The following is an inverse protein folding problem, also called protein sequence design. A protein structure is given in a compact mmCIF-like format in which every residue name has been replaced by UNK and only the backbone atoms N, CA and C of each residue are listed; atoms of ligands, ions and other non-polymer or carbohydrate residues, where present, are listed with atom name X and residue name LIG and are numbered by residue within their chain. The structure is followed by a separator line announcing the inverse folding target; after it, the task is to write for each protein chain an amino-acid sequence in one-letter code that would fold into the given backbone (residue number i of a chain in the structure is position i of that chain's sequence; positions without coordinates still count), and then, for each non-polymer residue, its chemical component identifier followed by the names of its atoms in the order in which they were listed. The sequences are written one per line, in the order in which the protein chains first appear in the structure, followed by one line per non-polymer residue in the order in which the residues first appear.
data_IF_589183386839
#
_entry.id   IF_589183386839
#
_cell.length_a   1.000
_cell.length_b   1.000
_cell.length_c   1.000
_cell.angle_alpha   90.00
_cell.angle_beta   90.00
_cell.angle_gamma   90.00
#
_symmetry.space_group_name_H-M   'P 1'
#
loop_
_entity.id
_entity.type
_entity.pdbx_description
1 polymer ?
#
# COMPACT_ATOMS: atom_id res chain seq x y z
N UNK A 1 -11.52 19.79 -63.68
CA UNK A 1 -11.69 18.70 -62.84
C UNK A 1 -10.00 18.78 -62.07
N UNK A 2 -9.30 19.28 -61.61
CA UNK A 2 -8.26 19.28 -60.90
C UNK A 2 -8.34 18.52 -59.26
N UNK A 3 -8.00 17.29 -59.69
CA UNK A 3 -8.05 16.52 -57.82
C UNK A 3 -6.97 17.20 -57.04
N UNK A 4 -7.24 17.42 -56.04
CA UNK A 4 -6.11 18.40 -54.70
C UNK A 4 -5.60 16.78 -54.29
N UNK A 5 -4.53 16.51 -54.41
CA UNK A 5 -3.63 15.52 -53.58
C UNK A 5 -3.36 16.48 -52.01
N UNK A 6 -4.10 15.72 -50.88
CA UNK A 6 -3.99 16.18 -49.80
C UNK A 6 -2.57 15.12 -49.26
N UNK A 7 -1.67 15.81 -49.20
CA UNK A 7 -0.56 15.26 -48.26
C UNK A 7 -0.63 15.28 -46.91
N UNK A 8 -0.84 14.40 -45.91
CA UNK A 8 -0.67 13.98 -44.53
C UNK A 8 0.81 13.87 -44.63
N UNK A 9 1.55 15.06 -43.67
CA UNK A 9 2.80 15.02 -43.19
C UNK A 9 2.37 14.54 -41.65
N UNK A 10 2.50 12.71 -41.46
CA UNK A 10 2.83 12.44 -40.11
C UNK A 10 4.29 12.72 -39.40
N UNK A 11 4.07 13.90 -38.42
CA UNK A 11 5.20 14.39 -37.82
C UNK A 11 5.59 13.44 -36.20
N UNK A 12 6.33 12.62 -36.79
CA UNK A 12 6.54 11.34 -35.48
C UNK A 12 7.41 12.38 -34.47
N UNK A 13 6.45 12.65 -33.34
CA UNK A 13 7.40 13.01 -31.95
C UNK A 13 7.89 12.25 -31.25
N UNK A 14 9.14 12.43 -31.21
CA UNK A 14 10.09 11.75 -30.67
C UNK A 14 10.45 12.30 -29.31
N UNK A 15 9.67 11.91 -28.37
CA UNK A 15 9.86 12.13 -26.89
C UNK A 15 11.00 11.44 -26.42
N UNK A 16 12.34 11.87 -26.51
CA UNK A 16 13.00 11.25 -25.83
C UNK A 16 12.69 11.56 -24.35
N UNK A 17 12.73 10.43 -23.78
CA UNK A 17 12.92 10.40 -22.01
C UNK A 17 13.75 10.02 -21.61
N UNK A 18 14.69 11.26 -20.63
CA UNK A 18 15.49 11.05 -19.78
C UNK A 18 15.70 9.67 -19.11
N UNK A 19 17.00 9.04 -19.18
CA UNK A 19 16.89 7.32 -18.76
C UNK A 19 17.57 8.31 -17.01
N UNK A 20 16.32 8.37 -16.11
CA UNK A 20 17.22 8.19 -15.24
C UNK A 20 17.60 7.01 -14.49
N UNK A 21 19.41 7.35 -14.51
CA UNK A 21 20.32 6.17 -13.51
C UNK A 21 19.83 6.15 -12.41
N UNK A 22 19.03 5.27 -11.47
CA UNK A 22 18.46 5.03 -10.08
C UNK A 22 20.19 4.36 -9.86
N UNK A 23 20.99 5.02 -9.05
CA UNK A 23 21.98 4.48 -8.40
C UNK A 23 21.56 4.08 -7.02
N UNK A 24 20.83 3.15 -6.86
CA UNK A 24 20.80 2.46 -6.03
C UNK A 24 21.83 2.19 -4.99
N UNK A 25 22.08 2.75 -3.46
CA UNK A 25 23.40 2.31 -2.64
C UNK A 25 22.81 0.83 -2.92
N UNK A 26 24.35 0.03 -3.00
CA UNK A 26 24.68 -1.24 -2.48
C UNK A 26 23.91 -1.44 -1.00
N UNK A 27 23.03 -1.78 -0.65
CA UNK A 27 22.44 -2.00 0.87
C UNK A 27 22.99 -3.58 1.24
N UNK A 28 23.59 -3.24 2.12
CA UNK A 28 24.46 -4.57 2.95
C UNK A 28 23.27 -5.38 3.34
N UNK A 29 23.62 -6.49 2.80
CA UNK A 29 22.76 -7.80 3.20
C UNK A 29 23.30 -8.29 4.44
N UNK A 30 22.34 -8.46 5.28
CA UNK A 30 22.35 -9.11 6.97
C UNK A 30 21.84 -10.62 6.63
N UNK A 31 22.60 -11.20 6.29
CA UNK A 31 22.22 -12.88 6.34
C UNK A 31 22.11 -13.37 7.87
N UNK A 32 20.95 -13.56 8.21
CA UNK A 32 20.44 -14.30 9.38
C UNK A 32 21.26 -15.70 9.63
N UNK A 33 21.59 -15.73 10.66
CA UNK A 33 22.93 -17.37 10.69
C UNK A 33 21.34 -18.17 11.41
N UNK A 34 21.35 -19.36 10.46
CA UNK A 34 20.47 -20.39 11.07
C UNK A 34 19.34 -21.58 10.24
N UNK A 35 19.59 -22.46 10.29
CA UNK A 35 18.53 -23.24 9.41
C UNK A 35 17.25 -22.57 8.95
N UNK A 36 16.87 -22.01 9.95
CA UNK A 36 14.90 -21.24 9.54
C UNK A 36 15.12 -19.60 9.62
N UNK A 37 16.16 -19.55 9.84
CA UNK A 37 16.30 -17.86 10.29
C UNK A 37 16.20 -16.88 8.58
N UNK A 38 15.40 -16.10 8.69
CA UNK A 38 15.01 -15.12 7.73
C UNK A 38 15.76 -14.30 7.37
N UNK A 39 17.02 -13.92 6.42
CA UNK A 39 17.24 -12.19 6.32
C UNK A 39 16.47 -11.49 6.19
N UNK A 40 16.33 -10.04 6.64
CA UNK A 40 15.96 -8.94 6.15
C UNK A 40 16.85 -7.97 6.07
N UNK A 41 16.52 -7.07 5.24
CA UNK A 41 17.43 -5.61 5.19
C UNK A 41 15.74 -4.27 4.82
N UNK A 42 16.69 -2.94 5.09
CA UNK A 42 15.69 -1.86 4.87
C UNK A 42 15.81 -1.50 3.20
N UNK A 43 15.15 -1.62 2.78
CA UNK A 43 15.17 -1.25 1.32
C UNK A 43 14.07 -0.10 0.67
N UNK A 44 14.38 0.86 -0.12
CA UNK A 44 13.64 2.00 -0.49
C UNK A 44 13.57 1.88 -2.11
N UNK A 45 12.73 1.95 -2.52
CA UNK A 45 12.00 2.18 -3.86
C UNK A 45 11.44 3.52 -4.31
N UNK A 46 11.31 3.75 -5.76
CA UNK A 46 10.50 5.12 -5.92
C UNK A 46 8.50 4.25 -6.52
N UNK A 47 7.96 5.61 -6.30
CA UNK A 47 6.74 5.48 -6.81
C UNK A 47 6.33 7.13 -7.53
N UNK A 48 6.35 7.29 -8.59
CA UNK A 48 6.17 9.03 -8.87
C UNK A 48 6.90 9.75 -8.15
N UNK A 49 7.91 9.61 -7.71
CA UNK A 49 8.37 10.70 -6.88
C UNK A 49 8.73 10.77 -5.37
N UNK A 50 7.31 9.60 -4.90
CA UNK A 50 7.51 9.56 -3.56
C UNK A 50 8.40 8.43 -3.23
N UNK A 51 9.70 8.24 -2.27
CA UNK A 51 10.26 7.56 -1.88
C UNK A 51 9.61 6.43 -0.90
N UNK A 52 9.33 5.39 -1.26
CA UNK A 52 8.64 4.23 -0.85
C UNK A 52 9.84 3.46 0.14
N UNK A 53 9.69 3.22 1.59
CA UNK A 53 10.26 2.37 2.10
C UNK A 53 9.92 0.93 2.54
N UNK A 54 10.34 0.44 2.81
CA UNK A 54 10.27 -1.29 2.47
C UNK A 54 11.22 -2.10 3.60
N UNK A 55 11.00 -3.47 3.81
CA UNK A 55 11.69 -4.41 4.34
C UNK A 55 11.55 -5.47 3.39
N UNK A 56 12.69 -6.11 2.86
CA UNK A 56 12.86 -7.03 2.22
C UNK A 56 13.79 -8.43 2.66
N UNK A 57 12.80 -9.79 2.71
CA UNK A 57 13.05 -10.76 3.91
C UNK A 57 13.39 -11.66 2.41
N UNK A 58 14.54 -12.31 3.32
CA UNK A 58 15.25 -13.39 2.13
C UNK A 58 14.75 -14.76 3.02
N UNK A 59 14.61 -15.97 2.24
CA UNK A 59 14.15 -17.30 2.61
C UNK A 59 15.03 -17.95 3.08
N UNK A 60 15.05 -19.11 4.19
CA UNK A 60 15.96 -19.31 4.97
C UNK A 60 17.48 -20.38 3.87
N UNK A 61 18.52 -20.13 4.13
CA UNK A 61 19.35 -20.83 3.14
C UNK A 61 19.35 -20.02 2.02
N UNK A 62 19.16 -18.49 2.10
CA UNK A 62 19.21 -17.77 0.16
C UNK A 62 20.64 -17.37 0.09
N UNK A 63 20.71 -17.97 -1.88
CA UNK A 63 21.90 -18.12 -2.32
C UNK A 63 21.46 -17.22 -3.30
N UNK A 64 22.37 -16.60 -3.72
CA UNK A 64 22.53 -15.21 -4.58
C UNK A 64 22.98 -16.16 -6.15
N UNK A 65 23.23 -17.51 -5.97
CA UNK A 65 23.35 -18.03 -7.86
C UNK A 65 21.78 -18.58 -8.22
N UNK A 66 20.71 -18.41 -7.34
CA UNK A 66 19.56 -18.76 -7.77
C UNK A 66 18.38 -17.71 -8.18
N UNK A 67 17.51 -17.84 -8.34
CA UNK A 67 16.35 -17.59 -8.64
C UNK A 67 14.75 -18.00 -7.54
N UNK A 68 14.02 -16.79 -6.99
CA UNK A 68 12.91 -16.80 -6.03
C UNK A 68 11.90 -16.48 -6.66
N UNK A 69 11.11 -17.49 -6.24
CA UNK A 69 9.85 -16.91 -6.32
C UNK A 69 9.60 -15.63 -5.39
N UNK A 70 8.69 -14.29 -5.88
CA UNK A 70 8.34 -13.46 -4.65
C UNK A 70 6.89 -12.90 -4.36
N UNK A 71 6.92 -12.04 -3.57
CA UNK A 71 5.33 -11.38 -2.74
C UNK A 71 5.69 -10.32 -2.21
N UNK A 72 4.94 -9.70 -2.77
CA UNK A 72 4.31 -8.18 -2.33
C UNK A 72 3.55 -8.12 -1.10
N UNK A 73 3.61 -7.76 0.19
CA UNK A 73 2.83 -7.61 1.28
C UNK A 73 2.09 -6.02 1.80
N UNK A 74 1.26 -6.00 1.06
CA UNK A 74 0.43 -4.52 1.14
C UNK A 74 -0.10 -4.87 2.70
N UNK A 75 0.02 -3.55 3.50
CA UNK A 75 -1.04 -3.41 5.08
C UNK A 75 -2.15 -3.03 4.79
N UNK A 76 -2.92 -3.41 6.17
CA UNK A 76 -3.79 -2.60 6.07
C UNK A 76 -4.00 -1.09 6.03
N UNK A 77 -5.23 -0.32 6.26
CA UNK A 77 -5.92 0.69 6.54
C UNK A 77 -4.86 1.35 8.18
N UNK A 78 -3.84 2.36 8.11
CA UNK A 78 -3.48 3.19 8.43
C UNK A 78 -2.13 1.67 9.58
N UNK A 79 -1.83 1.00 8.83
CA UNK A 79 -0.58 -0.02 9.33
C UNK A 79 0.20 0.60 8.63
N UNK A 80 1.38 -0.46 9.01
CA UNK A 80 3.12 0.36 8.84
C UNK A 80 3.32 -1.58 8.45
N UNK A 81 4.60 -1.59 7.52
CA UNK A 81 5.15 -2.48 7.15
C UNK A 81 5.78 -3.64 8.63
N UNK A 82 5.64 -3.21 9.41
CA UNK A 82 6.41 -3.86 10.63
C UNK A 82 5.59 -4.83 11.23
N UNK A 83 4.03 -4.33 11.08
CA UNK A 83 2.93 -4.95 11.75
C UNK A 83 2.53 -6.40 11.02
N UNK A 84 1.17 -6.64 11.05
CA UNK A 84 0.79 -7.37 10.18
C UNK A 84 1.64 -8.12 8.37
N UNK A 85 1.41 -6.76 7.72
CA UNK A 85 2.23 -7.35 6.76
C UNK A 85 4.06 -7.87 6.83
N UNK A 86 4.73 -7.61 7.58
CA UNK A 86 5.94 -7.79 8.04
C UNK A 86 5.56 -9.33 8.65
N UNK A 87 4.73 -9.40 9.57
CA UNK A 87 4.44 -10.79 9.81
C UNK A 87 4.16 -12.14 8.77
N UNK A 88 3.47 -11.60 7.76
CA UNK A 88 2.78 -12.24 6.75
C UNK A 88 4.53 -12.48 5.85
N UNK A 89 4.88 -11.40 5.88
CA UNK A 89 6.22 -11.24 4.79
C UNK A 89 7.13 -12.38 5.66
N UNK A 90 7.47 -12.19 6.29
CA UNK A 90 8.36 -13.18 7.35
C UNK A 90 7.73 -14.51 6.90
N UNK A 91 6.95 -15.03 7.54
CA UNK A 91 6.16 -16.45 7.07
C UNK A 91 5.83 -16.99 5.85
N UNK A 92 6.43 -16.01 4.95
CA UNK A 92 5.92 -16.41 3.53
C UNK A 92 7.71 -16.18 2.74
N UNK A 93 8.61 -15.56 3.59
CA UNK A 93 10.28 -16.11 3.63
C UNK A 93 10.55 -17.53 4.05
N UNK A 94 9.98 -17.51 4.98
CA UNK A 94 10.21 -19.32 5.57
C UNK A 94 9.80 -20.27 4.88
N UNK A 95 9.06 -19.85 3.63
CA UNK A 95 8.47 -21.08 2.93
C UNK A 95 8.95 -20.67 1.33
N UNK A 96 10.11 -20.31 1.58
CA UNK A 96 10.98 -19.77 0.37
C UNK A 96 11.23 -18.33 -0.45
N UNK A 97 10.18 -17.84 -0.28
CA UNK A 97 9.88 -16.57 -1.34
C UNK A 97 10.82 -15.42 -0.88
N UNK A 98 11.08 -14.83 -1.55
CA UNK A 98 11.53 -13.20 -1.23
C UNK A 98 10.57 -12.79 -1.21
N UNK A 99 10.56 -11.66 -0.12
CA UNK A 99 8.99 -11.06 0.14
C UNK A 99 9.54 -9.55 0.33
N UNK A 100 8.58 -8.53 0.21
CA UNK A 100 8.71 -7.22 0.27
C UNK A 100 7.03 -6.66 1.05
N UNK A 101 7.98 -6.45 2.54
CA UNK A 101 6.58 -5.68 2.92
C UNK A 101 6.98 -4.42 2.92
N UNK A 102 5.80 -3.22 2.75
CA UNK A 102 6.67 -1.87 2.68
C UNK A 102 5.45 -0.77 3.13
N UNK A 103 5.96 0.57 3.63
CA UNK A 103 4.75 1.29 4.27
C UNK A 103 4.44 1.92 2.55
N UNK A 104 2.95 2.07 2.29
CA UNK A 104 2.16 2.81 2.02
C UNK A 104 2.84 4.55 2.01
N UNK A 105 2.58 5.07 0.77
CA UNK A 105 2.68 6.64 0.52
C UNK A 105 1.78 6.67 1.39
N UNK A 106 2.37 8.34 2.38
CA UNK A 106 1.76 8.66 3.46
C UNK A 106 2.06 8.07 4.76
N UNK A 107 2.08 7.05 4.75
CA UNK A 107 2.18 6.03 6.00
C UNK A 107 4.22 5.50 6.32
N UNK A 108 4.21 5.20 7.89
CA UNK A 108 5.20 5.01 8.05
C UNK A 108 6.65 5.77 7.54
N UNK A 109 7.40 5.20 7.57
CA UNK A 109 8.93 5.31 6.36
C UNK A 109 8.63 6.29 5.22
N UNK A 110 7.69 5.64 4.76
CA UNK A 110 7.36 6.32 2.98
C UNK A 110 7.19 7.62 3.21
N UNK A 111 7.57 8.43 2.12
CA UNK A 111 7.05 9.72 1.64
C UNK A 111 5.17 10.06 1.61
N UNK A 112 5.47 11.13 1.10
CA UNK A 112 4.03 11.48 0.54
C UNK A 112 3.67 12.64 1.55
N UNK A 113 3.11 13.48 1.05
CA UNK A 113 2.18 14.47 1.92
C UNK A 113 0.89 14.81 1.64
N UNK A 114 -0.42 15.47 2.34
CA UNK A 114 0.04 15.25 3.38
C UNK A 114 0.53 13.45 4.27
N UNK A 115 0.91 13.93 5.56
CA UNK A 115 0.71 12.46 5.88
C UNK A 115 -0.73 11.92 6.23
N UNK A 116 -0.62 10.58 6.49
CA UNK A 116 -1.77 9.64 6.96
C UNK A 116 -2.82 9.95 6.20
N UNK A 117 -2.83 10.32 4.84
CA UNK A 117 -3.62 10.21 3.91
C UNK A 117 -4.31 8.66 2.99
N UNK A 118 -5.45 8.88 3.45
CA UNK A 118 -5.18 6.89 2.52
C UNK A 118 -6.08 7.46 1.29
N UNK A 119 -5.15 7.44 0.49
CA UNK A 119 -5.66 7.47 -1.45
C UNK A 119 -5.84 5.86 -1.69
N UNK A 120 -6.67 5.31 -1.96
CA UNK A 120 -6.65 4.26 -2.87
C UNK A 120 -6.05 4.15 -4.15
N UNK A 121 -5.80 5.04 -4.92
CA UNK A 121 -5.25 5.27 -6.28
C UNK A 121 -4.02 5.15 -6.40
N UNK A 122 -3.24 5.97 -5.08
CA UNK A 122 -1.79 5.93 -4.33
C UNK A 122 -1.46 4.21 -3.85
N UNK A 123 -2.38 3.77 -3.07
CA UNK A 123 -2.24 2.83 -2.58
C UNK A 123 -2.69 1.36 -3.82
N UNK A 124 -3.17 1.71 -4.67
CA UNK A 124 -2.97 0.88 -5.91
C UNK A 124 -1.42 1.18 -6.83
N UNK A 125 -1.17 2.45 -6.82
CA UNK A 125 0.22 2.71 -7.41
C UNK A 125 1.62 2.12 -6.45
N UNK A 126 1.11 2.18 -5.41
CA UNK A 126 2.52 1.52 -4.61
C UNK A 126 2.97 0.32 -4.45
N UNK A 127 1.53 -0.88 -4.74
CA UNK A 127 1.76 -1.95 -5.03
C UNK A 127 2.63 -2.66 -6.09
N UNK A 128 1.72 -1.84 -7.59
CA UNK A 128 2.43 -1.59 -8.87
C UNK A 128 3.98 -1.46 -8.86
N UNK A 129 4.27 -0.27 -7.94
CA UNK A 129 5.89 -0.18 -7.53
C UNK A 129 6.66 -0.85 -6.65
N UNK A 130 5.85 -2.00 -6.01
CA UNK A 130 6.68 -2.41 -4.91
C UNK A 130 7.11 -3.57 -5.77
N UNK A 131 5.98 -4.18 -7.18
CA UNK A 131 5.93 -5.17 -7.79
C UNK A 131 7.02 -5.16 -8.77
N UNK A 132 7.23 -4.08 -9.38
CA UNK A 132 8.54 -3.15 -10.29
C UNK A 132 9.88 -3.67 -9.60
N UNK A 133 9.74 -3.21 -8.27
CA UNK A 133 10.97 -3.11 -7.48
C UNK A 133 11.47 -4.40 -7.11
N UNK A 134 10.31 -5.55 -6.56
CA UNK A 134 10.69 -7.21 -6.85
C UNK A 134 11.38 -7.67 -8.17
N UNK A 135 10.64 -7.47 -9.38
CA UNK A 135 10.64 -7.63 -10.77
C UNK A 135 12.56 -7.08 -10.85
N UNK A 136 12.94 -6.13 -10.39
CA UNK A 136 14.43 -5.62 -10.72
C UNK A 136 15.88 -6.00 -9.36
N UNK A 137 15.26 -6.92 -8.57
CA UNK A 137 16.02 -7.83 -7.54
C UNK A 137 16.73 -8.96 -8.14
N UNK A 138 17.87 -8.91 -8.92
CA UNK A 138 18.30 -9.90 -9.25
C UNK A 138 18.67 -11.59 -8.88
N UNK A 139 17.96 -11.66 -7.72
CA UNK A 139 17.63 -12.98 -7.64
C UNK A 139 16.13 -13.29 -7.13
N UNK A 140 15.58 -12.35 -7.42
CA UNK A 140 13.83 -12.62 -8.18
C UNK A 140 13.40 -13.27 -9.51
N UNK A 141 12.74 -14.02 -9.48
CA UNK A 141 12.16 -14.50 -10.94
C UNK A 141 11.20 -13.62 -11.38
N UNK A 142 11.09 -12.74 -12.30
CA UNK A 142 10.27 -11.83 -12.76
C UNK A 142 8.84 -12.33 -13.11
N UNK A 143 9.09 -14.24 -12.99
CA UNK A 143 7.65 -14.69 -13.68
C UNK A 143 7.01 -15.09 -12.82
N UNK A 144 7.30 -15.00 -11.68
CA UNK A 144 7.07 -15.52 -10.35
C UNK A 144 6.57 -15.03 -9.12
N UNK A 145 6.07 -13.23 -9.28
CA UNK A 145 5.93 -12.42 -8.53
C UNK A 145 4.32 -12.78 -8.38
N UNK A 146 4.05 -12.79 -6.65
CA UNK A 146 2.82 -12.57 -6.29
C UNK A 146 2.32 -11.48 -5.23
N UNK A 147 1.09 -11.26 -5.14
CA UNK A 147 1.03 -10.21 -4.18
C UNK A 147 -0.30 -10.59 -3.38
N UNK A 148 0.29 -10.37 -1.91
CA UNK A 148 -0.89 -10.36 -0.64
C UNK A 148 -1.16 -9.10 0.20
N UNK A 149 -2.54 -9.22 0.54
CA UNK A 149 -2.77 -7.64 0.95
C UNK A 149 -3.99 -8.07 2.28
N UNK A 150 -3.59 -7.47 3.03
CA UNK A 150 -4.06 -7.78 4.50
C UNK A 150 -5.18 -6.46 4.63
N UNK A 151 -6.92 -6.82 4.95
CA UNK A 151 -7.77 -5.97 5.05
C UNK A 151 -7.61 -4.84 3.67
N UNK A 152 -7.70 -3.62 3.88
CA UNK A 152 -7.73 -2.13 3.01
C UNK A 152 -6.84 -2.62 1.87
N UNK A 153 -5.59 -3.19 1.97
CA UNK A 153 -4.36 -3.90 1.41
C UNK A 153 -4.58 -5.09 0.80
N UNK A 154 -5.59 -5.41 1.37
CA UNK A 154 -6.41 -7.14 0.57
C UNK A 154 -7.07 -5.93 -0.77
N UNK A 155 -8.29 -5.47 -0.52
CA UNK A 155 -8.73 -4.99 -1.45
C UNK A 155 -8.09 -4.02 -2.93
N UNK A 156 -6.83 -3.38 -1.99
CA UNK A 156 -6.43 -2.41 -3.12
C UNK A 156 -5.65 -3.69 -3.74
N UNK A 157 -4.65 -4.39 -3.29
CA UNK A 157 -4.02 -6.04 -4.43
C UNK A 157 -4.34 -6.29 -4.95
N UNK A 158 -6.17 -6.89 -4.56
CA UNK A 158 -6.74 -7.47 -5.46
C UNK A 158 -7.48 -6.62 -6.68
N UNK A 159 -7.50 -5.28 -6.66
CA UNK A 159 -8.02 -4.53 -7.69
C UNK A 159 -6.50 -4.46 -8.72
N UNK A 160 -5.39 -3.86 -7.90
CA UNK A 160 -4.04 -3.95 -8.78
C UNK A 160 -3.98 -4.90 -9.52
N UNK A 161 -3.90 -5.97 -9.25
CA UNK A 161 -3.76 -7.92 -10.01
C UNK A 161 -4.81 -7.40 -10.58
N UNK A 162 -5.92 -7.00 -11.05
CA UNK A 162 -6.43 -6.89 -12.69
C UNK A 162 -5.98 -6.31 -13.89
N UNK A 163 -4.91 -5.49 -13.40
CA UNK A 163 -4.37 -4.51 -14.66
C UNK A 163 -2.78 -4.90 -14.78
N UNK A 164 -2.07 -5.88 -13.75
CA UNK A 164 -0.54 -5.95 -13.81
C UNK A 164 -0.17 -7.36 -13.74
N UNK A 165 -0.15 -7.77 -15.21
CA UNK A 165 0.07 -9.04 -15.38
C UNK A 165 1.39 -9.50 -14.96
N UNK A 166 2.03 -8.86 -14.67
CA UNK A 166 3.34 -9.31 -13.56
C UNK A 166 3.45 -10.02 -12.36
N UNK A 167 2.13 -9.77 -11.88
CA UNK A 167 1.86 -10.32 -10.98
C UNK A 167 0.98 -11.71 -11.19
N UNK A 168 1.73 -13.13 -11.04
CA UNK A 168 1.02 -14.07 -10.95
C UNK A 168 -0.16 -15.14 -10.21
N UNK A 169 -0.14 -14.58 -9.16
CA UNK A 169 -1.22 -14.56 -7.85
C UNK A 169 -1.36 -13.80 -6.83
N UNK A 170 -2.55 -14.02 -6.61
CA UNK A 170 -2.98 -12.71 -5.47
C UNK A 170 -3.61 -13.53 -4.58
N UNK A 171 -3.49 -12.75 -3.29
CA UNK A 171 -4.63 -13.31 -1.95
C UNK A 171 -4.95 -12.12 -1.57
N UNK A 172 -6.10 -12.17 -0.72
CA UNK A 172 -6.76 -10.70 0.16
C UNK A 172 -6.92 -11.66 1.31
N UNK A 173 -6.28 -11.36 2.52
CA UNK A 173 -6.49 -12.03 3.66
C UNK A 173 -7.65 -10.87 4.33
N UNK A 174 -8.91 -11.39 4.82
CA UNK A 174 -10.15 -10.38 5.33
C UNK A 174 -10.13 -9.21 4.29
N UNK A 175 -9.70 -9.42 3.06
CA UNK A 175 -10.16 -7.83 1.91
C UNK A 175 -11.49 -7.30 2.55
N UNK A 176 -10.64 -6.14 2.94
CA UNK A 176 -11.99 -4.90 2.77
C UNK A 176 -11.91 -4.00 1.46
N UNK A 177 -12.71 -3.91 0.85
CA UNK A 177 -13.43 -2.74 -0.27
C UNK A 177 -13.60 -1.36 0.32
N UNK A 178 -12.73 -0.36 0.70
CA UNK A 178 -12.60 0.58 1.68
C UNK A 178 -14.04 1.41 0.76
N UNK A 179 -13.88 1.39 -0.69
CA UNK A 179 -14.89 2.11 -1.59
C UNK A 179 -16.39 1.26 -1.48
N UNK A 180 -16.64 0.13 -1.27
CA UNK A 180 -17.72 -0.27 -1.35
C UNK A 180 -18.40 -0.19 0.33
N UNK A 181 -17.83 -0.63 1.03
CA UNK A 181 -17.92 0.02 2.53
C UNK A 181 -18.23 1.35 3.30
N UNK A 182 -17.58 2.43 2.43
CA UNK A 182 -17.41 3.86 2.65
C UNK A 182 -19.23 4.42 1.83
N UNK A 183 -19.71 3.44 0.89
CA UNK A 183 -20.78 3.70 0.32
C UNK A 183 -21.85 3.23 0.38
N UNK A 184 -21.74 1.99 0.95
CA UNK A 184 -22.89 1.01 1.73
C UNK A 184 -22.82 0.88 2.87
N UNK A 185 -21.57 1.00 4.22
CA UNK A 185 -21.93 0.42 5.28
C UNK A 185 -21.28 -0.71 5.29
N UNK A 186 -21.11 -1.11 6.45
CA UNK A 186 -20.34 -2.28 7.43
C UNK A 186 -21.25 -3.03 8.01
N UNK A 187 -21.17 -4.18 8.06
CA UNK A 187 -21.60 -5.41 9.32
C UNK A 187 -23.22 -5.02 9.56
N UNK A 188 -24.23 -4.72 8.27
CA UNK A 188 -25.81 -4.38 9.02
C UNK A 188 -25.84 -2.93 9.46
N UNK A 189 -25.07 -1.73 9.07
CA UNK A 189 -24.94 -0.34 9.20
C UNK A 189 -24.72 0.32 8.18
N UNK A 190 -26.36 0.31 7.43
CA UNK A 190 -26.12 0.86 6.21
C UNK A 190 -25.69 2.39 6.08
N UNK A 191 -25.70 3.11 5.11
CA UNK A 191 -25.06 4.48 4.22
C UNK A 191 -26.26 4.76 3.68
N UNK A 192 -27.06 5.79 4.10
CA UNK A 192 -27.94 5.96 3.48
C UNK A 192 -27.55 7.16 2.54
N UNK A 193 -28.20 7.56 1.32
CA UNK A 193 -28.05 8.36 0.53
C UNK A 193 -27.78 10.10 1.05
N UNK A 194 -28.52 10.38 2.18
CA UNK A 194 -28.38 11.47 3.02
C UNK A 194 -26.99 11.84 3.83
N UNK A 195 -26.19 10.19 4.09
CA UNK A 195 -25.50 9.98 4.75
C UNK A 195 -23.93 10.38 3.77
N UNK A 196 -24.25 9.50 2.49
CA UNK A 196 -23.28 9.77 1.73
C UNK A 196 -23.04 11.18 1.35
N UNK A 197 -24.36 12.53 1.06
CA UNK A 197 -24.33 13.65 0.64
C UNK A 197 -23.55 14.72 1.75
N UNK A 198 -23.92 14.03 3.19
CA UNK A 198 -23.70 14.51 4.66
C UNK A 198 -22.11 14.31 4.19
N UNK A 199 -21.32 13.31 4.18
CA UNK A 199 -20.15 12.89 4.23
C UNK A 199 -19.19 14.06 2.91
N UNK A 200 -19.66 13.96 1.98
CA UNK A 200 -19.34 14.93 0.94
C UNK A 200 -19.18 16.07 1.09
N UNK A 201 -20.44 16.76 1.67
CA UNK A 201 -20.28 18.23 2.17
C UNK A 201 -19.38 18.24 2.99
N UNK A 202 -19.01 17.69 4.25
CA UNK A 202 -17.85 17.55 4.98
C UNK A 202 -16.94 17.88 4.33
N UNK A 203 -16.80 16.58 3.67
CA UNK A 203 -15.09 17.15 2.66
C UNK A 203 -14.92 18.13 2.02
N UNK A 204 -16.10 18.31 0.70
CA UNK A 204 -15.68 19.49 0.48
C UNK A 204 -15.57 20.90 1.40
N UNK A 205 -16.36 20.98 2.35
CA UNK A 205 -16.25 22.36 3.20
C UNK A 205 -14.77 22.50 3.98
N UNK A 206 -14.32 21.20 3.97
CA UNK A 206 -12.93 21.01 4.61
C UNK A 206 -11.65 21.43 3.48
N UNK A 207 -11.84 20.70 2.27
CA UNK A 207 -11.16 21.25 1.58
C UNK A 207 -10.88 22.88 0.92
N UNK A 208 -12.00 23.17 0.84
CA UNK A 208 -12.25 24.41 1.01
C UNK A 208 -12.02 24.95 2.46
N UNK A 209 -11.79 25.24 3.41
CA UNK A 209 -11.00 25.47 4.49
C UNK A 209 -9.58 25.44 3.94
N UNK A 210 -8.80 24.70 3.31
CA UNK A 210 -7.64 23.72 3.62
C UNK A 210 -6.90 24.54 2.02
N UNK A 211 -7.98 24.59 1.09
CA UNK A 211 -7.40 25.97 0.00
C UNK A 211 -7.49 27.56 0.84
N UNK A 212 -7.93 27.85 2.04
CA UNK A 212 -7.90 28.95 1.86
C UNK A 212 -6.67 29.12 3.43
N UNK A 213 -6.35 27.75 3.42
CA UNK A 213 -4.63 27.93 4.39
C UNK A 213 -4.87 27.16 5.62
N UNK A 214 -6.00 26.84 6.24
CA UNK A 214 -6.09 25.70 7.21
C UNK A 214 -5.73 24.73 7.28
N UNK A 215 -4.92 24.17 8.69
CA UNK A 215 -4.30 22.76 8.61
C UNK A 215 -5.18 21.36 8.27
N UNK A 216 -4.33 20.22 7.75
CA UNK A 216 -5.10 19.63 7.31
C UNK A 216 -5.54 18.55 8.58
N UNK A 217 -7.13 18.51 8.34
CA UNK A 217 -7.81 17.84 9.61
C UNK A 217 -7.39 16.20 9.40
N UNK A 218 -7.07 15.88 10.38
CA UNK A 218 -6.91 14.15 11.19
C UNK A 218 -7.90 13.80 11.79
N UNK A 219 -8.77 12.85 11.90
CA UNK A 219 -9.18 12.07 12.86
C UNK A 219 -8.38 10.73 13.19
N UNK A 220 -8.97 10.42 14.48
CA UNK A 220 -8.18 9.01 14.96
C UNK A 220 -8.86 8.29 14.38
N UNK A 221 -8.32 6.78 13.81
CA UNK A 221 -8.22 5.44 13.39
C UNK A 221 -8.96 4.28 14.10
N UNK A 222 -8.54 4.52 15.09
CA UNK A 222 -8.62 3.32 15.77
C UNK A 222 -8.84 3.94 17.74
N UNK A 223 -9.68 3.45 18.22
CA UNK A 223 -9.86 4.02 19.99
C UNK A 223 -8.76 3.79 20.40
N UNK A 224 -8.09 4.46 21.46
CA UNK A 224 -7.00 4.73 22.38
C UNK A 224 -7.50 3.23 23.23
N UNK A 225 -6.01 2.31 23.41
CA UNK A 225 -6.08 1.15 24.68
C UNK A 225 -7.19 1.82 25.30
N UNK A 226 -7.16 3.27 26.28
CA UNK A 226 -7.58 3.99 27.19
C UNK A 226 -9.18 3.62 26.73
N UNK A 227 -9.75 3.84 25.95
CA UNK A 227 -10.79 4.11 25.61
C UNK A 227 -11.41 2.78 25.34
N UNK A 228 -11.10 1.78 25.11
CA UNK A 228 -11.68 0.25 24.80
C UNK A 228 -12.70 0.18 26.02
N UNK A 229 -14.00 -0.98 26.10
CA UNK A 229 -14.62 -0.72 27.15
C UNK A 229 -15.78 -2.32 26.56
N UNK A 230 -16.12 -2.93 27.34
CA UNK A 230 -17.03 -4.25 26.87
C UNK A 230 -18.40 -3.71 26.12
N UNK A 231 -18.37 -2.49 25.82
CA UNK A 231 -19.73 -2.10 25.13
C UNK A 231 -19.09 -2.06 23.32
N UNK A 232 -17.85 -2.14 23.13
CA UNK A 232 -17.63 -2.18 21.54
C UNK A 232 -17.65 -3.51 21.14
N UNK A 233 -17.67 -3.48 20.26
CA UNK A 233 -17.76 -4.75 19.10
C UNK A 233 -16.00 -5.58 19.15
N UNK A 234 -16.64 -7.18 19.51
CA UNK A 234 -15.39 -8.00 19.26
C UNK A 234 -14.11 -7.40 17.95
N UNK A 235 -14.46 -7.33 17.44
CA UNK A 235 -13.24 -6.90 15.80
C UNK A 235 -12.56 -5.51 16.21
N UNK A 236 -13.71 -4.19 17.09
CA UNK A 236 -12.54 -3.10 17.49
C UNK A 236 -11.75 -3.04 19.05
N UNK A 237 -12.26 -4.10 19.80
CA UNK A 237 -11.13 -4.38 20.57
C UNK A 237 -10.10 -5.16 20.36
N UNK A 238 -10.07 -6.26 19.73
CA UNK A 238 -9.11 -7.07 19.10
C UNK A 238 -7.86 -5.89 18.20
N UNK A 239 -8.42 -5.21 17.32
CA UNK A 239 -7.81 -4.37 16.46
C UNK A 239 -6.75 -3.26 17.49
N UNK A 240 -7.35 -2.98 18.36
CA UNK A 240 -6.83 -2.15 19.15
C UNK A 240 -5.40 -3.03 19.86
N UNK A 241 -6.08 -3.91 20.32
CA UNK A 241 -5.17 -4.95 20.99
C UNK A 241 -3.96 -5.42 20.63
N UNK A 242 -4.49 -5.61 18.96
CA UNK A 242 -2.77 -6.22 17.71
C UNK A 242 -1.98 -4.95 17.43
N UNK A 243 -2.63 -3.67 17.49
CA UNK A 243 -1.89 -2.71 16.46
C UNK A 243 -1.39 -1.49 17.10
N UNK A 244 -2.23 -1.03 18.59
CA UNK A 244 -1.97 -0.16 19.26
C UNK A 244 -1.50 -0.88 20.78
N UNK A 245 -1.13 -2.58 21.02
CA UNK A 245 -0.44 -2.69 22.14
C UNK A 245 1.33 -3.53 21.74
N UNK A 246 1.85 -3.63 23.14
CA UNK A 246 3.21 -4.37 22.62
C UNK A 246 2.74 -5.69 21.65
N UNK A 247 1.68 -6.23 21.70
CA UNK A 247 1.85 -7.47 20.80
C UNK A 247 1.73 -7.40 19.25
N UNK A 248 1.57 -6.11 18.90
CA UNK A 248 2.14 -5.67 17.15
C UNK A 248 2.23 -4.27 17.26
N UNK A 249 1.78 -3.38 18.07
CA UNK A 249 2.08 -2.05 18.14
C UNK A 249 3.41 -1.93 17.18
N UNK A 250 3.92 -0.49 16.78
CA UNK A 250 4.94 0.15 16.44
C UNK A 250 5.42 1.47 16.29
N UNK A 251 5.77 2.46 16.63
CA UNK A 251 6.43 3.30 16.80
C UNK A 251 6.06 4.46 15.40
N UNK A 252 5.88 3.67 14.61
CA UNK A 252 5.71 4.16 12.97
C UNK A 252 4.49 4.45 12.78
N UNK A 253 3.61 3.46 13.54
CA UNK A 253 1.90 4.10 13.88
C UNK A 253 1.57 5.03 14.41
N UNK A 254 0.66 5.88 13.21
CA UNK A 254 0.20 7.64 13.99
C UNK A 254 -1.28 7.18 13.90
N UNK A 255 -2.08 5.93 14.14
CA UNK A 255 -3.14 6.15 14.24
C UNK A 255 -4.09 7.05 14.29
N UNK A 256 -4.25 7.48 12.98
CA UNK A 256 -5.18 8.17 12.48
C UNK A 256 -5.01 8.53 10.57
N UNK A 257 -5.79 9.55 10.49
CA UNK A 257 -6.31 9.51 9.18
C UNK A 257 -6.20 11.02 8.60
N UNK A 258 -6.15 11.27 7.34
CA UNK A 258 -6.58 12.79 7.29
C UNK A 258 -8.50 12.17 6.54
N UNK A 259 -9.07 13.43 7.47
CA UNK A 259 -10.59 13.50 6.74
C UNK A 259 -11.11 13.34 5.97
N UNK A 260 -10.46 14.11 4.86
CA UNK A 260 -10.89 14.31 3.86
C UNK A 260 -10.44 12.69 2.47
N UNK A 261 -10.03 12.06 2.93
CA UNK A 261 -9.65 10.71 2.58
C UNK A 261 -10.96 9.91 2.09
N UNK A 262 -12.00 10.19 3.20
CA UNK A 262 -13.39 9.87 2.93
C UNK A 262 -14.32 9.87 1.27
N UNK A 263 -13.83 11.01 0.76
CA UNK A 263 -13.84 11.43 -0.13
C UNK A 263 -13.51 10.59 -1.51
N UNK A 264 -12.22 10.55 -1.29
CA UNK A 264 -11.77 9.71 -2.03
C UNK A 264 -12.18 7.99 -2.10
N UNK A 265 -12.21 7.42 -1.02
CA UNK A 265 -13.00 6.08 -0.76
C UNK A 265 -14.02 6.48 -1.65
N UNK A 266 -14.77 7.19 -1.25
CA UNK A 266 -16.54 7.27 -1.93
C UNK A 266 -16.04 6.85 -3.57
N UNK A 267 -15.29 7.81 -4.15
CA UNK A 267 -15.14 7.81 -5.83
C UNK A 267 -14.27 6.24 -6.18
N UNK A 268 -13.81 5.13 -5.00
CA UNK A 268 -12.91 4.23 -5.23
C UNK A 268 -14.21 3.38 -5.96
N UNK A 269 -13.75 1.92 -7.14
CA UNK A 269 -14.57 1.54 -7.63
C UNK A 269 -14.00 0.25 -8.42
#
# INVERSE_FOLDING_TARGET
MSILKTSIISAAILCAMPAFAQSTPAATLTVAQGANAVGSQKVTFNNGGVQMAGNLYLPAGYDRSKKYPAVVVAHPWGGVKEQTSGLYAQQLARKGFVTLAFDASHYGESGGLPRDLEDPADRVQDIRSAVGYLASVPQVDANRIGAVGVCAGGGYTLHEAQTDLRVKAVAGVVAYDIGDATRTGIQGAPVTAEGRQKLLQSVADQLNKEAAGATVLVQQLLPSPAQVNAEMDSFTREAVDYYLTPRGGHPNVRNRFVVTSSGLHLGYY
#
